data_IF_838532896821
#
_entry.id   IF_838532896821
#
_cell.length_a   1.000
_cell.length_b   1.000
_cell.length_c   1.000
_cell.angle_alpha   90.00
_cell.angle_beta   90.00
_cell.angle_gamma   90.00
#
_symmetry.space_group_name_H-M   'P 1'
#
loop_
_entity.id
_entity.type
_entity.pdbx_description
1 polymer ?
#
# COMPACT_ATOMS: atom_id res chain seq x y z
N UNK A 1 -31.29 -16.27 16.48
CA UNK A 1 -30.47 -15.57 15.27
C UNK A 1 -28.58 -15.85 15.70
N UNK A 2 -28.12 -16.60 14.64
CA UNK A 2 -26.64 -17.05 15.03
C UNK A 2 -26.20 -15.97 14.16
N UNK A 3 -25.36 -14.78 14.95
CA UNK A 3 -24.40 -14.07 14.40
C UNK A 3 -23.13 -14.67 14.20
N UNK A 4 -22.78 -15.62 13.01
CA UNK A 4 -21.80 -15.81 12.34
C UNK A 4 -21.14 -14.86 11.12
N UNK A 5 -19.97 -15.18 11.29
CA UNK A 5 -19.14 -14.17 10.83
C UNK A 5 -18.46 -12.97 10.73
N UNK A 6 -17.51 -12.86 11.58
CA UNK A 6 -16.12 -11.82 11.86
C UNK A 6 -15.04 -12.36 11.76
N UNK A 7 -14.62 -13.59 11.94
CA UNK A 7 -13.33 -13.89 11.61
C UNK A 7 -12.97 -14.23 10.47
N UNK A 8 -14.34 -14.89 9.58
CA UNK A 8 -13.63 -15.14 7.74
C UNK A 8 -13.50 -13.71 7.00
N UNK A 9 -14.27 -12.86 7.48
CA UNK A 9 -13.81 -11.44 6.73
C UNK A 9 -12.75 -10.75 6.52
N UNK A 10 -11.93 -11.19 7.72
CA UNK A 10 -10.49 -10.06 8.03
C UNK A 10 -9.61 -11.29 7.32
N UNK A 11 -9.51 -12.66 7.15
CA UNK A 11 -8.87 -13.50 6.76
C UNK A 11 -8.46 -12.86 4.59
N UNK A 12 -10.24 -12.87 4.35
CA UNK A 12 -10.06 -12.37 3.10
C UNK A 12 -9.73 -10.69 2.55
N UNK A 13 -9.67 -10.07 3.56
CA UNK A 13 -8.87 -8.62 3.56
C UNK A 13 -7.51 -8.76 2.80
N UNK A 14 -6.90 -9.84 3.82
CA UNK A 14 -5.56 -9.46 4.15
C UNK A 14 -4.86 -10.43 2.36
N UNK A 15 -5.39 -11.22 1.76
CA UNK A 15 -5.09 -11.97 0.73
C UNK A 15 -5.18 -10.67 -0.63
N UNK A 16 -6.10 -9.78 -0.45
CA UNK A 16 -6.58 -8.84 -1.46
C UNK A 16 -5.15 -7.50 -1.63
N UNK A 17 -4.57 -7.57 -0.91
CA UNK A 17 -3.80 -6.89 -1.11
C UNK A 17 -2.16 -7.27 -1.51
N UNK A 18 -2.18 -8.43 -1.72
CA UNK A 18 -0.64 -8.90 -2.05
C UNK A 18 -0.48 -9.01 -3.12
N UNK A 19 1.45 -8.96 -3.56
CA UNK A 19 1.37 -8.67 -4.85
C UNK A 19 1.87 -9.76 -5.74
N UNK A 20 2.35 -10.08 -6.20
CA UNK A 20 1.35 -9.40 -7.46
C UNK A 20 -0.28 -10.15 -7.06
N UNK A 21 -1.09 -8.97 -8.16
CA UNK A 21 -2.77 -10.07 -8.48
C UNK A 21 -2.82 -10.79 -9.00
N UNK A 22 -3.82 -11.66 -8.92
CA UNK A 22 -3.86 -13.22 -9.41
C UNK A 22 -5.39 -12.82 -10.08
N UNK A 23 -5.74 -13.75 -11.02
CA UNK A 23 -7.23 -14.38 -11.93
C UNK A 23 -8.22 -14.57 -10.81
N UNK A 24 -8.04 -15.24 -9.73
CA UNK A 24 -8.33 -15.55 -8.35
C UNK A 24 -9.25 -14.12 -7.83
N UNK A 25 -8.93 -13.30 -7.46
CA UNK A 25 -8.68 -11.90 -7.18
C UNK A 25 -9.94 -10.91 -7.88
N UNK A 26 -10.51 -11.64 -8.76
CA UNK A 26 -10.96 -11.01 -9.98
C UNK A 26 -12.16 -10.10 -9.44
N UNK A 27 -13.35 -10.95 -8.54
CA UNK A 27 -14.46 -10.02 -7.77
C UNK A 27 -14.18 -9.24 -6.88
N UNK A 28 -12.96 -9.84 -5.80
CA UNK A 28 -12.25 -8.80 -5.31
C UNK A 28 -12.37 -7.65 -4.94
N UNK A 29 -11.43 -7.63 -6.68
CA UNK A 29 -10.48 -5.69 -7.05
C UNK A 29 -12.25 -5.08 -7.85
N UNK A 30 -13.30 -5.92 -8.15
CA UNK A 30 -14.37 -5.46 -8.82
C UNK A 30 -15.23 -4.61 -7.70
N UNK A 31 -15.43 -5.87 -6.85
CA UNK A 31 -16.29 -5.13 -5.55
C UNK A 31 -15.09 -4.08 -4.65
N UNK A 32 -14.71 -3.74 -4.73
CA UNK A 32 -13.20 -2.88 -4.40
C UNK A 32 -12.99 -1.61 -4.87
N UNK A 33 -13.54 -1.76 -6.41
CA UNK A 33 -13.53 -0.49 -7.11
C UNK A 33 -14.55 0.23 -6.84
N UNK A 34 -15.97 -0.92 -7.01
CA UNK A 34 -17.40 -0.17 -6.51
C UNK A 34 -17.12 0.33 -5.50
N UNK A 35 -16.89 -0.20 -4.47
CA UNK A 35 -16.73 0.66 -2.91
C UNK A 35 -15.88 1.63 -3.06
N UNK A 36 -14.80 1.68 -4.16
CA UNK A 36 -14.16 2.74 -4.36
C UNK A 36 -15.33 4.35 -5.16
N UNK A 37 -16.12 3.71 -5.71
CA UNK A 37 -17.24 4.60 -6.07
C UNK A 37 -16.23 4.71 -7.11
N UNK A 38 -16.07 3.87 -8.21
CA UNK A 38 -15.01 4.06 -9.51
C UNK A 38 -16.56 3.96 -10.94
N UNK A 39 -16.45 5.10 -11.43
CA UNK A 39 -17.94 5.03 -12.30
C UNK A 39 -17.00 3.89 -13.36
N UNK A 40 -17.71 2.70 -13.45
CA UNK A 40 -17.79 1.53 -14.49
C UNK A 40 -17.89 1.76 -15.82
N UNK A 41 -18.60 2.82 -16.12
CA UNK A 41 -19.04 3.26 -17.40
C UNK A 41 -17.61 3.57 -18.54
N UNK A 42 -16.66 4.22 -16.99
CA UNK A 42 -15.15 4.09 -18.02
C UNK A 42 -14.36 3.40 -17.74
N UNK A 43 -14.87 2.02 -17.84
CA UNK A 43 -13.65 1.17 -17.89
C UNK A 43 -13.02 0.90 -18.97
N UNK A 44 -13.35 1.26 -19.85
CA UNK A 44 -12.22 1.79 -21.67
C UNK A 44 -11.36 2.20 -21.28
N UNK A 45 -11.54 3.36 -20.67
CA UNK A 45 -10.17 4.26 -20.88
C UNK A 45 -9.18 3.87 -19.29
N UNK A 46 -9.84 2.96 -18.32
CA UNK A 46 -9.15 2.77 -17.14
C UNK A 46 -8.17 0.85 -17.88
N UNK A 47 -8.60 0.43 -18.95
CA UNK A 47 -8.30 -0.62 -19.31
C UNK A 47 -7.16 0.08 -19.96
N UNK A 48 -6.99 0.95 -21.43
CA UNK A 48 -5.81 1.76 -21.57
C UNK A 48 -4.67 1.79 -21.02
N UNK A 49 -5.09 2.99 -19.63
CA UNK A 49 -4.33 3.12 -18.36
C UNK A 49 -3.81 2.00 -18.12
N UNK A 50 -4.39 0.58 -17.77
CA UNK A 50 -3.83 -0.41 -17.26
C UNK A 50 -2.68 -0.85 -18.19
N UNK A 51 -2.70 -0.34 -19.79
CA UNK A 51 -2.02 -1.03 -20.68
C UNK A 51 -2.87 -2.60 -22.21
N UNK A 52 -3.99 -2.31 -21.91
CA UNK A 52 -4.66 -3.26 -22.67
C UNK A 52 -4.92 -2.74 -23.74
N UNK A 53 -4.69 -2.81 -24.75
CA UNK A 53 -4.36 -2.42 -26.29
C UNK A 53 -5.73 -2.01 -26.31
N UNK A 54 -6.41 -0.96 -28.05
CA UNK A 54 -7.34 -0.78 -28.32
C UNK A 54 -8.32 -1.90 -28.68
N UNK A 55 -7.55 -2.57 -29.24
CA UNK A 55 -8.28 -3.63 -30.03
C UNK A 55 -8.96 -5.20 -29.12
N UNK A 56 -8.24 -5.09 -28.06
CA UNK A 56 -8.58 -6.04 -26.53
C UNK A 56 -9.83 -5.54 -26.32
N UNK A 57 -9.73 -4.00 -26.07
CA UNK A 57 -11.46 -3.60 -25.60
C UNK A 57 -12.22 -3.40 -26.24
N UNK A 58 -11.97 -2.87 -27.51
CA UNK A 58 -13.03 -3.31 -28.90
C UNK A 58 -13.97 -4.51 -29.01
N UNK A 59 -13.39 -6.00 -28.86
CA UNK A 59 -13.41 -6.95 -28.43
C UNK A 59 -14.70 -6.75 -27.15
N UNK A 60 -13.84 -6.47 -26.20
CA UNK A 60 -14.50 -6.82 -25.16
C UNK A 60 -16.01 -5.90 -25.31
N UNK A 61 -16.14 -4.66 -25.74
CA UNK A 61 -17.34 -3.44 -26.08
C UNK A 61 -18.00 -4.30 -26.85
N UNK A 62 -18.16 -5.21 -27.76
CA UNK A 62 -18.35 -6.01 -28.72
C UNK A 62 -19.41 -7.11 -28.21
N UNK A 63 -19.02 -7.77 -27.17
CA UNK A 63 -19.09 -8.94 -26.84
C UNK A 63 -20.63 -8.80 -25.51
N UNK A 64 -20.66 -7.45 -25.03
CA UNK A 64 -21.45 -7.17 -23.78
C UNK A 64 -22.28 -5.33 -23.82
N UNK A 65 -23.19 -5.37 -24.27
CA UNK A 65 -23.38 -4.17 -23.76
C UNK A 65 -23.69 -3.40 -22.47
N UNK A 66 -23.35 -4.57 -21.42
CA UNK A 66 -23.81 -4.06 -19.78
C UNK A 66 -22.22 -3.56 -19.06
N UNK A 67 -22.00 -2.70 -18.74
CA UNK A 67 -20.96 -1.79 -18.28
C UNK A 67 -20.12 -2.45 -17.15
N UNK A 68 -21.21 -3.24 -16.49
CA UNK A 68 -20.46 -4.10 -14.89
C UNK A 68 -19.57 -6.00 -16.26
N UNK A 69 -20.07 -6.31 -17.51
CA UNK A 69 -19.13 -7.36 -17.99
C UNK A 69 -18.50 -6.80 -18.28
N UNK A 70 -18.44 -5.53 -19.13
CA UNK A 70 -17.18 -5.31 -19.58
C UNK A 70 -16.01 -4.67 -18.45
N UNK A 71 -16.46 -4.26 -17.74
CA UNK A 71 -15.44 -3.59 -16.64
C UNK A 71 -14.63 -4.80 -15.99
N UNK A 72 -15.72 -6.37 -15.81
CA UNK A 72 -15.07 -7.36 -15.25
C UNK A 72 -14.07 -7.87 -15.88
N UNK A 73 -14.65 -7.78 -17.47
CA UNK A 73 -13.85 -8.53 -18.58
C UNK A 73 -12.39 -7.78 -18.63
N UNK A 74 -12.64 -6.51 -18.48
CA UNK A 74 -11.17 -5.19 -18.52
C UNK A 74 -10.36 -5.93 -17.72
N UNK A 75 -11.02 -6.53 -16.31
CA UNK A 75 -9.93 -6.34 -15.41
C UNK A 75 -9.61 -8.24 -15.07
N UNK A 76 -10.07 -8.51 -15.86
CA UNK A 76 -9.84 -9.92 -16.49
C UNK A 76 -8.81 -10.20 -17.02
N UNK A 77 -9.07 -9.52 -17.91
CA UNK A 77 -7.62 -9.23 -19.09
C UNK A 77 -6.34 -8.39 -18.37
N UNK A 78 -6.56 -7.59 -17.52
CA UNK A 78 -5.75 -6.92 -16.86
C UNK A 78 -5.12 -7.51 -15.78
N UNK A 79 -5.56 -8.89 -14.94
CA UNK A 79 -5.48 -9.87 -14.09
C UNK A 79 -4.46 -10.91 -14.64
N UNK A 80 -4.72 -11.07 -15.91
CA UNK A 80 -4.05 -12.17 -16.79
C UNK A 80 -2.61 -11.29 -17.27
N UNK A 81 -2.59 -10.08 -17.45
CA UNK A 81 -1.62 -9.60 -17.80
C UNK A 81 -0.77 -9.69 -19.38
N UNK A 82 -2.46 -9.33 -20.03
CA UNK A 82 -2.71 -9.07 -21.41
C UNK A 82 -1.89 -8.01 -21.51
N UNK A 83 -1.55 -7.88 -22.98
CA UNK A 83 -0.96 -6.46 -23.61
C UNK A 83 -0.21 -6.36 -23.72
N UNK A 84 0.40 -4.81 -22.74
CA UNK A 84 1.21 -3.83 -22.17
C UNK A 84 1.14 -4.06 -20.64
N UNK A 85 0.60 -4.57 -20.21
CA UNK A 85 0.06 -4.38 -18.64
C UNK A 85 1.16 -4.45 -17.92
N UNK A 86 2.50 -5.26 -18.13
CA UNK A 86 3.37 -5.80 -17.73
C UNK A 86 4.53 -4.17 -17.41
N UNK A 87 4.70 -3.11 -18.89
CA UNK A 87 4.87 -1.97 -19.00
C UNK A 87 4.49 -1.07 -18.01
N UNK A 88 3.39 -1.33 -18.03
CA UNK A 88 2.74 -0.59 -17.15
C UNK A 88 2.81 -0.80 -15.43
N UNK A 89 3.28 -1.38 -14.77
CA UNK A 89 3.66 -2.03 -13.65
C UNK A 89 2.72 -3.23 -12.85
N UNK A 90 2.11 -3.88 -14.28
CA UNK A 90 2.30 -5.53 -14.28
C UNK A 90 0.67 -5.20 -13.39
N UNK A 91 0.52 -6.36 -13.28
CA UNK A 91 -1.49 -6.48 -12.20
C UNK A 91 -0.97 -6.28 -10.92
N UNK A 92 -0.78 -5.15 -9.96
CA UNK A 92 -0.99 -4.93 -8.81
C UNK A 92 -1.98 -3.97 -8.29
N UNK A 93 -2.41 -3.52 -7.34
CA UNK A 93 -2.72 -2.28 -6.63
C UNK A 93 -2.13 -0.95 -6.80
N UNK A 94 -0.91 -0.75 -6.90
CA UNK A 94 0.35 0.43 -7.39
C UNK A 94 -0.43 0.76 -8.86
N UNK A 95 -0.06 -0.32 -9.51
CA UNK A 95 -0.62 0.31 -11.29
C UNK A 95 -2.27 0.72 -11.47
N UNK A 96 -2.91 -0.19 -10.73
CA UNK A 96 -4.42 0.40 -10.22
C UNK A 96 -4.44 1.51 -10.01
N UNK A 97 -3.82 1.94 -8.87
CA UNK A 97 -4.04 3.51 -8.39
C UNK A 97 -3.42 4.63 -9.25
N UNK A 98 -2.44 4.45 -9.54
CA UNK A 98 -1.68 5.19 -10.93
C UNK A 98 -2.86 5.43 -11.91
N UNK A 99 -3.13 3.84 -12.56
CA UNK A 99 -4.19 4.21 -13.71
C UNK A 99 -5.33 5.08 -13.50
N UNK A 100 -5.87 4.98 -12.34
CA UNK A 100 -7.15 6.08 -11.68
C UNK A 100 -6.56 7.15 -11.31
N UNK A 101 -5.20 7.54 -11.25
CA UNK A 101 -4.96 9.04 -10.84
C UNK A 101 -4.92 9.82 -12.64
N UNK A 102 -4.28 8.84 -13.47
CA UNK A 102 -3.87 9.04 -14.50
C UNK A 102 -4.93 9.65 -15.41
N UNK A 103 -6.11 9.46 -14.97
CA UNK A 103 -7.63 9.25 -15.77
C UNK A 103 -8.31 10.08 -14.61
N UNK A 104 -7.54 10.98 -13.74
CA UNK A 104 -8.03 11.76 -12.72
C UNK A 104 -9.43 11.45 -11.87
N UNK A 105 -9.47 9.93 -11.56
CA UNK A 105 -10.34 9.51 -10.72
C UNK A 105 -9.79 9.52 -9.24
N UNK A 106 -9.04 10.73 -8.73
CA UNK A 106 -8.49 11.08 -8.08
C UNK A 106 -9.28 10.26 -6.51
N UNK A 107 -10.46 10.66 -6.09
CA UNK A 107 -11.16 9.66 -5.19
C UNK A 107 -11.43 8.40 -4.71
N UNK A 108 -11.55 7.86 -6.10
CA UNK A 108 -11.57 6.55 -6.12
C UNK A 108 -10.30 6.02 -5.75
N UNK A 109 -8.76 6.37 -6.63
CA UNK A 109 -7.53 6.35 -6.16
C UNK A 109 -7.26 6.25 -4.53
N UNK A 110 -7.77 7.56 -4.06
CA UNK A 110 -7.43 7.88 -2.52
C UNK A 110 -8.38 6.69 -2.17
N UNK A 111 -9.33 6.27 -1.95
CA UNK A 111 -9.86 5.53 -1.18
C UNK A 111 -9.23 4.07 -1.64
N UNK A 112 -8.72 3.48 -2.52
CA UNK A 112 -7.82 2.40 -2.65
C UNK A 112 -6.79 2.65 -2.06
N UNK A 113 -6.25 3.52 -1.77
CA UNK A 113 -4.99 3.80 -1.48
C UNK A 113 -5.34 3.52 0.62
N UNK A 114 -6.64 4.29 0.65
CA UNK A 114 -7.16 4.25 2.24
C UNK A 114 -7.07 2.79 2.67
N UNK A 115 -7.74 1.76 1.51
CA UNK A 115 -7.77 0.45 1.92
C UNK A 115 -7.26 -0.51 2.04
N UNK A 116 -5.92 -0.30 0.61
CA UNK A 116 -4.65 -0.44 0.77
C UNK A 116 -4.14 -0.61 2.76
N UNK A 117 -3.95 0.44 2.67
CA UNK A 117 -3.45 1.39 3.90
C UNK A 117 -4.03 0.63 5.36
N UNK A 118 -5.70 0.65 5.47
CA UNK A 118 -6.18 -0.53 6.37
C UNK A 118 -6.04 -2.03 6.53
N UNK A 119 -5.79 -2.20 5.19
CA UNK A 119 -5.30 -4.16 5.45
C UNK A 119 -4.17 -4.25 5.60
N UNK A 120 -2.78 -3.39 5.26
CA UNK A 120 -1.88 -3.47 5.69
C UNK A 120 -1.51 -3.24 7.30
N UNK A 121 -2.43 -2.32 7.44
CA UNK A 121 -2.46 -2.50 9.31
C UNK A 121 -3.33 -3.07 10.53
N UNK A 122 -3.88 -3.92 9.53
CA UNK A 122 -4.76 -5.47 10.18
C UNK A 122 -3.78 -6.46 10.16
N UNK A 123 -2.68 -6.68 9.04
CA UNK A 123 -1.46 -7.41 8.71
C UNK A 123 -1.08 -7.12 10.08
N UNK A 124 -0.27 -5.80 10.06
CA UNK A 124 0.78 -6.06 11.08
C UNK A 124 -0.10 -6.14 12.60
N UNK A 125 -0.99 -5.81 12.77
CA UNK A 125 -2.11 -6.48 14.22
C UNK A 125 -2.32 -8.07 14.50
N UNK A 126 -2.56 -8.18 13.42
CA UNK A 126 -2.45 -10.47 13.06
C UNK A 126 -1.43 -10.53 13.78
N UNK A 127 -0.44 -10.05 12.78
CA UNK A 127 1.17 -10.71 13.25
C UNK A 127 1.79 -10.76 14.78
N UNK A 128 1.29 -9.69 15.53
CA UNK A 128 1.13 -9.21 16.42
C UNK A 128 0.06 -10.21 17.51
N UNK A 129 -0.93 -10.83 17.18
CA UNK A 129 -2.43 -11.15 17.95
C UNK A 129 -1.92 -12.22 18.90
N UNK A 130 -1.33 -13.29 18.56
CA UNK A 130 -0.71 -14.06 19.56
C UNK A 130 -0.13 -13.40 20.88
N UNK A 131 0.70 -13.07 20.71
CA UNK A 131 1.77 -12.63 21.95
C UNK A 131 0.12 -11.19 22.74
N UNK A 132 -0.41 -10.30 21.62
CA UNK A 132 -1.65 -9.21 23.03
C UNK A 132 -2.45 -10.64 22.83
N UNK A 133 -2.75 -11.49 22.85
CA UNK A 133 -3.67 -12.32 23.55
C UNK A 133 -3.09 -13.19 24.82
N UNK A 134 -1.79 -13.11 24.70
CA UNK A 134 -0.92 -13.64 26.39
C UNK A 134 -0.73 -12.67 27.05
N UNK A 135 -0.47 -11.71 26.75
CA UNK A 135 0.01 -10.48 27.10
C UNK A 135 -0.84 -9.36 28.45
N UNK A 136 -2.11 -9.32 27.63
CA UNK A 136 -2.72 -8.42 28.37
C UNK A 136 -3.44 -9.43 29.42
N UNK A 137 -2.79 -9.00 30.07
CA UNK A 137 -3.38 -9.28 31.71
C UNK A 137 -4.55 -8.92 32.49
N UNK A 138 -4.50 -7.48 32.08
CA UNK A 138 -5.41 -6.64 32.50
C UNK A 138 -6.34 -6.07 31.61
N UNK A 139 -7.13 -6.48 30.75
CA UNK A 139 -7.95 -6.33 29.50
C UNK A 139 -8.55 -5.16 30.03
N UNK A 140 -9.23 -5.09 30.74
CA UNK A 140 -10.12 -3.90 31.60
C UNK A 140 -9.47 -2.39 31.47
N UNK A 141 -7.99 -2.08 32.19
CA UNK A 141 -7.49 -1.13 32.43
C UNK A 141 -7.38 -0.81 31.00
N UNK A 142 -6.50 -1.51 30.19
CA UNK A 142 -6.35 -1.44 28.87
C UNK A 142 -7.88 -0.66 28.13
N UNK A 143 -8.76 -1.42 27.93
CA UNK A 143 -9.71 -0.74 27.52
C UNK A 143 -10.38 0.39 27.50
N UNK A 144 -10.30 0.83 29.23
CA UNK A 144 -10.27 2.32 29.67
C UNK A 144 -9.51 3.00 29.29
N UNK A 145 -8.04 3.19 28.93
CA UNK A 145 -6.88 4.17 28.34
C UNK A 145 -7.14 3.90 26.99
N UNK A 146 -7.68 3.23 26.55
CA UNK A 146 -8.06 2.74 24.38
C UNK A 146 -9.31 3.81 24.70
N UNK A 147 -10.56 3.91 25.32
CA UNK A 147 -11.53 4.84 25.19
C UNK A 147 -11.44 6.18 25.62
N UNK A 148 -10.48 6.41 26.41
CA UNK A 148 -9.94 7.68 26.38
C UNK A 148 -8.75 8.65 25.34
N UNK A 149 -8.01 7.59 24.72
CA UNK A 149 -7.33 7.75 23.91
C UNK A 149 -8.16 7.56 22.28
N UNK A 150 -9.80 7.42 22.51
CA UNK A 150 -10.36 7.55 21.52
C UNK A 150 -10.40 5.63 20.27
N UNK A 151 -9.75 5.20 20.76
CA UNK A 151 -9.52 3.90 19.74
C UNK A 151 -10.80 3.08 19.82
N UNK A 152 -11.58 2.83 21.31
CA UNK A 152 -12.28 1.99 21.82
C UNK A 152 -13.88 2.85 21.50
N UNK A 153 -14.89 3.14 21.72
CA UNK A 153 -16.35 3.29 22.02
C UNK A 153 -17.13 2.84 23.78
N UNK A 154 -17.25 3.98 24.17
CA UNK A 154 -18.03 3.66 25.94
C UNK A 154 -18.83 2.38 25.41
N UNK A 155 -19.83 2.25 24.73
CA UNK A 155 -20.19 0.69 24.26
C UNK A 155 -19.73 -0.71 24.19
N UNK A 156 -18.40 -0.25 23.47
CA UNK A 156 -17.51 -1.70 23.63
C UNK A 156 -16.75 -1.15 25.04
N UNK A 157 -16.35 -0.81 25.82
CA UNK A 157 -15.78 -0.40 27.45
C UNK A 157 -16.78 -1.34 27.96
N UNK A 158 -17.88 -1.22 27.81
CA UNK A 158 -19.27 -2.13 28.76
C UNK A 158 -19.39 -3.22 28.66
N UNK A 159 -18.98 -3.69 27.29
CA UNK A 159 -19.16 -4.72 26.59
C UNK A 159 -17.88 -5.75 27.07
N UNK A 160 -16.55 -4.91 27.26
CA UNK A 160 -15.82 -5.91 27.98
C UNK A 160 -15.68 -5.61 29.61
N UNK A 161 -16.65 -4.82 30.11
CA UNK A 161 -16.79 -4.91 31.49
C UNK A 161 -17.58 -6.20 32.24
N UNK A 162 -18.69 -6.13 31.03
CA UNK A 162 -19.93 -6.77 31.52
C UNK A 162 -19.79 -8.30 30.87
N UNK A 163 -18.47 -8.64 30.67
CA UNK A 163 -18.68 -10.34 30.13
C UNK A 163 -18.35 -11.09 31.90
N UNK A 164 -19.51 -12.12 31.74
CA UNK A 164 -19.13 -12.90 33.20
C UNK A 164 -17.98 -14.16 33.12
N UNK A 165 -17.26 -14.34 33.94
CA UNK A 165 -16.04 -15.55 34.22
C UNK A 165 -16.04 -16.39 32.91
N UNK A 166 -17.36 -16.76 32.69
CA UNK A 166 -17.69 -17.99 31.85
C UNK A 166 -17.18 -18.11 30.42
N UNK A 167 -17.15 -16.93 29.68
CA UNK A 167 -17.62 -16.51 28.27
C UNK A 167 -16.61 -16.06 27.83
N UNK A 168 -15.74 -16.54 26.36
CA UNK A 168 -14.51 -16.00 25.98
C UNK A 168 -13.61 -15.10 26.51
N UNK A 169 -12.51 -15.36 27.24
CA UNK A 169 -11.78 -14.40 27.76
C UNK A 169 -12.03 -12.76 26.91
N UNK A 170 -12.30 -11.58 27.99
CA UNK A 170 -12.59 -10.02 27.91
C UNK A 170 -11.44 -9.75 26.71
N UNK A 171 -10.09 -9.86 27.02
CA UNK A 171 -9.11 -9.96 25.88
C UNK A 171 -9.74 -9.91 24.36
N UNK A 172 -10.45 -10.95 24.38
CA UNK A 172 -10.18 -11.70 22.89
C UNK A 172 -11.90 -10.23 22.32
N UNK A 173 -12.45 -9.98 22.98
CA UNK A 173 -13.77 -9.19 22.80
C UNK A 173 -12.78 -7.77 22.83
N UNK A 174 -11.96 -7.45 23.41
CA UNK A 174 -10.79 -6.08 23.23
C UNK A 174 -10.77 -6.49 21.82
N UNK A 175 -9.40 -7.25 21.47
CA UNK A 175 -9.15 -7.17 20.45
C UNK A 175 -9.94 -7.34 18.97
N UNK A 176 -10.98 -8.06 19.30
CA UNK A 176 -11.66 -7.92 17.87
C UNK A 176 -12.41 -6.26 17.69
N UNK A 177 -12.65 -5.34 18.82
CA UNK A 177 -12.77 -4.33 18.96
C UNK A 177 -11.63 -3.49 18.27
N UNK A 178 -10.59 -3.45 18.63
CA UNK A 178 -9.71 -3.00 17.78
C UNK A 178 -8.97 -3.34 16.41
N UNK A 179 -9.48 -4.52 16.18
CA UNK A 179 -9.51 -4.89 14.51
C UNK A 179 -10.49 -3.78 13.46
N UNK A 180 -11.96 -3.62 14.56
CA UNK A 180 -12.78 -2.98 14.07
C UNK A 180 -12.54 -1.18 14.19
N UNK A 181 -11.75 -0.93 14.99
CA UNK A 181 -11.34 0.42 15.10
C UNK A 181 -10.42 0.60 14.04
N UNK A 182 -9.05 -0.12 13.63
CA UNK A 182 -8.64 0.00 13.00
C UNK A 182 -9.14 0.12 11.04
N UNK A 183 -10.25 -0.97 10.97
CA UNK A 183 -10.81 -1.10 9.76
C UNK A 183 -11.24 0.50 9.37
N UNK A 184 -12.00 0.89 10.61
CA UNK A 184 -12.27 2.65 10.12
C UNK A 184 -11.11 3.56 10.15
N UNK A 185 -10.15 3.39 10.71
CA UNK A 185 -8.87 4.53 10.44
C UNK A 185 -7.44 3.52 11.01
N UNK A 186 -6.98 3.28 10.14
CA UNK A 186 -5.89 2.63 10.30
C UNK A 186 -4.66 3.49 11.46
N UNK A 187 -4.39 4.27 11.33
CA UNK A 187 -3.38 5.45 12.31
C UNK A 187 -3.90 4.43 13.95
N UNK A 188 -5.05 4.56 14.19
CA UNK A 188 -5.71 3.66 15.26
C UNK A 188 -4.49 2.87 15.70
N UNK A 189 -4.18 1.91 14.92
CA UNK A 189 -3.17 0.75 15.00
C UNK A 189 -1.98 1.82 15.81
N UNK A 190 -1.60 2.69 15.49
CA UNK A 190 -0.12 3.64 16.27
C UNK A 190 -0.45 4.13 17.63
N UNK A 191 -1.81 4.43 17.57
CA UNK A 191 -2.38 5.18 18.83
C UNK A 191 -2.50 4.15 19.71
N UNK A 192 -2.89 2.76 19.86
CA UNK A 192 -3.04 1.27 20.32
C UNK A 192 -1.96 0.73 20.94
N UNK A 193 -0.71 1.11 19.81
CA UNK A 193 0.53 1.01 20.74
C UNK A 193 1.41 1.55 21.08
N UNK A 194 0.85 2.94 21.10
CA UNK A 194 1.20 3.99 21.96
C UNK A 194 0.77 3.76 23.57
N UNK A 195 -0.62 3.21 23.64
CA UNK A 195 -1.26 2.95 24.97
C UNK A 195 -0.50 1.74 25.57
N UNK A 196 0.03 0.26 24.88
CA UNK A 196 0.66 -0.32 25.04
C UNK A 196 1.78 0.03 25.76
N UNK A 197 2.32 0.58 25.39
CA UNK A 197 3.75 1.38 26.52
C UNK A 197 3.33 1.82 27.11
N UNK A 198 2.36 2.35 27.71
CA UNK A 198 1.88 2.67 29.03
C UNK A 198 1.96 1.37 30.25
N UNK A 199 1.50 0.50 29.85
CA UNK A 199 1.61 -0.60 30.50
C UNK A 199 3.49 -1.35 30.80
N UNK A 200 3.60 -1.33 31.28
CA UNK A 200 4.85 -2.25 32.19
C UNK A 200 5.65 -3.59 31.61
N UNK A 201 4.02 -4.63 31.58
CA UNK A 201 4.23 -5.80 31.01
C UNK A 201 4.08 -5.55 29.88
N UNK A 202 3.62 -4.45 28.56
CA UNK A 202 3.18 -4.43 27.51
C UNK A 202 4.77 -3.41 26.51
N UNK A 203 5.49 -2.84 27.68
CA UNK A 203 6.02 -2.27 26.72
C UNK A 203 6.97 -2.38 25.85
N UNK A 204 7.68 -3.60 25.45
CA UNK A 204 8.35 -4.62 24.48
C UNK A 204 7.54 -4.08 23.39
N UNK A 205 6.07 -4.98 23.34
CA UNK A 205 5.19 -5.44 22.37
C UNK A 205 4.58 -4.36 22.05
N UNK A 206 4.46 -3.15 22.67
CA UNK A 206 4.02 -1.78 22.40
C UNK A 206 5.00 -1.22 21.10
N UNK A 207 6.26 -1.19 21.67
CA UNK A 207 7.29 -0.95 20.83
C UNK A 207 7.52 -1.37 19.66
N UNK A 208 7.50 -2.86 19.77
CA UNK A 208 7.41 -3.63 18.47
C UNK A 208 6.37 -3.44 16.82
N UNK A 209 5.17 -3.22 17.47
CA UNK A 209 4.28 -2.95 16.96
C UNK A 209 4.27 -1.43 16.39
N UNK A 210 4.83 -0.81 17.13
CA UNK A 210 5.47 0.65 16.47
C UNK A 210 6.02 0.53 15.89
N UNK A 211 7.14 -0.19 15.81
CA UNK A 211 8.57 0.34 14.76
C UNK A 211 7.86 -0.89 13.38
N UNK A 212 6.81 -1.75 13.48
CA UNK A 212 6.28 -2.29 12.10
C UNK A 212 5.38 -1.65 11.57
N UNK A 213 4.43 -0.69 12.33
CA UNK A 213 4.09 0.10 11.87
C UNK A 213 4.48 1.69 10.97
N UNK A 214 5.48 1.98 11.83
CA UNK A 214 6.72 3.14 11.35
C UNK A 214 7.25 2.41 9.77
N UNK A 215 7.50 1.44 9.77
CA UNK A 215 8.48 0.69 8.70
C UNK A 215 7.61 0.86 7.63
N UNK A 216 6.17 0.35 7.73
CA UNK A 216 4.92 -0.01 6.84
C UNK A 216 4.20 1.25 6.18
N UNK A 217 4.60 2.38 6.94
CA UNK A 217 3.93 3.68 6.77
C UNK A 217 4.44 5.20 6.46
N UNK A 218 6.04 4.58 6.92
CA UNK A 218 7.14 6.25 6.93
C UNK A 218 8.09 6.00 5.72
N UNK A 219 8.18 4.81 5.10
CA UNK A 219 9.16 4.45 3.56
C UNK A 219 8.85 5.66 2.88
N UNK A 220 7.38 6.94 2.51
CA UNK A 220 7.41 7.61 1.09
C UNK A 220 8.12 8.47 1.49
N UNK A 221 9.22 8.54 2.17
CA UNK A 221 9.73 9.39 2.59
C UNK A 221 11.26 9.15 2.17
N UNK A 222 11.55 8.26 0.96
CA UNK A 222 13.08 7.85 0.69
C UNK A 222 13.39 7.58 -0.16
N UNK A 223 12.63 8.32 -1.08
CA UNK A 223 12.55 8.43 -2.01
C UNK A 223 13.68 10.12 -2.80
N UNK A 224 13.38 10.42 -2.15
CA UNK A 224 14.25 12.00 -2.45
C UNK A 224 15.05 11.86 -1.71
N UNK A 225 16.13 11.43 -2.95
CA UNK A 225 17.82 11.51 -3.21
C UNK A 225 17.84 12.11 -4.68
N UNK A 226 17.53 13.64 -3.87
CA UNK A 226 18.03 14.57 -5.42
C UNK A 226 19.30 14.21 -5.76
N UNK A 227 19.59 13.44 -6.39
CA UNK A 227 21.09 13.26 -7.24
C UNK A 227 21.59 14.51 -8.10
N UNK A 228 21.77 14.95 -6.90
CA UNK A 228 21.97 16.99 -7.37
C UNK A 228 23.71 16.44 -8.34
N UNK A 229 23.38 16.65 -9.78
CA UNK A 229 24.75 16.74 -10.67
C UNK A 229 25.75 17.44 -9.82
N UNK A 230 26.84 16.62 -9.16
CA UNK A 230 28.27 17.66 -9.18
C UNK A 230 28.82 17.87 -10.47
N UNK A 231 28.32 19.18 -11.04
CA UNK A 231 29.35 19.88 -11.93
C UNK A 231 30.31 20.78 -11.41
N UNK A 232 31.88 20.49 -11.10
CA UNK A 232 32.58 21.06 -10.89
C UNK A 232 32.88 22.15 -9.91
N UNK A 233 33.88 21.90 -8.99
CA UNK A 233 34.55 22.62 -8.36
C UNK A 233 36.54 22.56 -7.93
N UNK A 234 37.12 23.61 -8.66
CA UNK A 234 38.05 23.28 -8.82
C UNK A 234 39.00 23.06 -7.53
N UNK A 235 39.79 22.63 -7.26
CA UNK A 235 41.34 23.49 -6.58
C UNK A 235 42.77 22.65 -6.75
N UNK A 236 43.42 24.24 -7.25
CA UNK A 236 44.92 24.23 -7.46
C UNK A 236 45.27 23.88 -6.05
N UNK A 237 46.46 23.41 -5.73
CA UNK A 237 47.56 23.46 -4.74
C UNK A 237 48.73 22.89 -5.69
N UNK A 238 50.08 23.47 -5.27
CA UNK A 238 51.51 23.23 -6.12
C UNK A 238 52.16 22.40 -5.71
N UNK A 239 53.16 21.84 -6.81
CA UNK A 239 54.77 21.74 -6.32
C UNK A 239 54.74 20.38 -5.85
N UNK A 240 55.70 19.43 -6.41
CA UNK A 240 57.44 19.61 -7.32
C UNK A 240 57.88 18.25 -7.79
N UNK A 241 58.69 19.08 -9.21
CA UNK A 241 59.64 17.65 -9.21
C UNK A 241 59.76 17.40 -10.77
N UNK A 242 60.49 18.06 -11.52
CA UNK A 242 61.85 18.10 -12.55
C UNK A 242 60.95 17.71 -14.09
N UNK A 243 61.83 18.22 -14.81
CA UNK A 243 62.52 17.95 -16.01
C UNK A 243 61.87 18.37 -17.69
N UNK A 244 61.83 19.25 -18.45
CA UNK A 244 61.69 19.52 -19.57
C UNK A 244 62.29 18.81 -20.71
N UNK A 245 61.86 19.11 -21.61
CA UNK A 245 61.39 20.29 -22.44
C UNK A 245 60.97 20.25 -24.11
N UNK A 246 59.96 20.45 -24.71
CA UNK A 246 59.28 21.42 -25.78
C UNK A 246 60.08 20.52 -27.12
N UNK A 247 59.36 20.42 -28.09
CA UNK A 247 58.49 21.72 -28.76
C UNK A 247 57.42 21.56 -29.76
N UNK A 248 56.59 22.31 -29.59
CA UNK A 248 55.79 22.69 -30.45
C UNK A 248 55.93 23.08 -32.36
N UNK A 249 54.69 22.62 -33.09
CA UNK A 249 54.65 21.87 -34.19
C UNK A 249 54.68 22.76 -35.69
N UNK A 250 54.68 22.61 -36.83
CA UNK A 250 54.29 22.83 -37.97
C UNK A 250 52.49 22.62 -38.31
N UNK A 251 51.93 24.11 -38.62
CA UNK A 251 50.73 24.02 -39.64
C UNK A 251 51.55 23.70 -41.27
N UNK A 252 51.09 23.06 -42.02
CA UNK A 252 50.81 23.15 -43.29
C UNK A 252 49.56 22.36 -43.46
N UNK A 253 48.45 23.35 -44.51
CA UNK A 253 48.01 23.69 -45.60
C UNK A 253 48.38 22.87 -47.07
N UNK A 254 46.81 22.87 -47.09
CA UNK A 254 47.03 22.34 -49.11
C UNK A 254 46.05 21.32 -50.11
N UNK A 255 45.28 21.05 -50.34
CA UNK A 255 44.87 20.68 -51.47
C UNK A 255 45.40 19.04 -51.75
N UNK A 256 43.87 18.63 -52.40
CA UNK A 256 43.23 18.59 -53.67
C UNK A 256 43.68 17.33 -54.35
N UNK A 257 43.31 16.75 -54.49
CA UNK A 257 42.93 16.06 -55.85
C UNK A 257 42.45 14.33 -55.62
N UNK A 258 41.49 14.10 -56.08
CA UNK A 258 40.71 13.84 -57.47
C UNK A 258 41.29 12.61 -58.59
N UNK A 259 40.24 11.68 -58.51
CA UNK A 259 40.15 10.86 -59.78
C UNK A 259 40.16 9.17 -59.57
N UNK A 260 39.11 8.48 -59.50
CA UNK A 260 38.73 7.51 -59.79
C UNK A 260 38.34 6.38 -58.70
#
# INVERSE_FOLDING_TARGET
MATKTTGSSCFFYLSLFSSPLTIDQLIDVVDLLERCAFPQTRWYELGLKLGLHKNTLDVIKGDSDATYECLTECLSKWLRRADNVDSKGGATFDSLSDALKSMNENAAADKLDQEKRKAKAIDIFNTHHPLLSQSLSDPVSVAIMLQREGVITGQVLASVVSVSPSVPNQCEVLLAAIIVAIQSKYSLLQTFASVLCKFTGNVKLGTVIQRDYDQSFNDDKKLIKVVIPDDDMSTDTLSTGATTPSPIPPNTFSCSDSHS
#
